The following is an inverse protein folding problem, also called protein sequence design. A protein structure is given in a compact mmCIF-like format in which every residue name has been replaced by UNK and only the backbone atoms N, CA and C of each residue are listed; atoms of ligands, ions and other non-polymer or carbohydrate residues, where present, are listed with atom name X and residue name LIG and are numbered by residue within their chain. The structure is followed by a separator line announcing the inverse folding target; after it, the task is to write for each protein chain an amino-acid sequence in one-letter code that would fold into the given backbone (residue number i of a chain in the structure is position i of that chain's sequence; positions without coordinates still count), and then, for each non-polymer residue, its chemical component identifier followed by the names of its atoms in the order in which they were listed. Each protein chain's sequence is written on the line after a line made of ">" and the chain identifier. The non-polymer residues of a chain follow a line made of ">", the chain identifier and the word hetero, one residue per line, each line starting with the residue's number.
data_IF_795436546282
#
_entry.id   IF_795436546282
#
_cell.length_a   1.000
_cell.length_b   1.000
_cell.length_c   1.000
_cell.angle_alpha   90.00
_cell.angle_beta   90.00
_cell.angle_gamma   90.00
#
_symmetry.space_group_name_H-M   'P 1'
#
loop_
_entity.id
_entity.type
_entity.pdbx_description
1 polymer ?
#
# COMPACT_ATOMS: atom_id res chain seq x y z
N UNK A 1 3.52 -14.28 36.96
CA UNK A 1 4.49 -13.45 36.60
C UNK A 1 6.04 -13.16 37.51
N UNK A 2 6.07 -13.31 38.87
CA UNK A 2 7.28 -13.28 39.59
C UNK A 2 8.29 -14.34 38.85
N UNK A 3 7.99 -15.56 38.57
CA UNK A 3 8.87 -16.57 38.23
C UNK A 3 9.33 -16.87 36.91
N UNK A 4 8.49 -16.17 36.07
CA UNK A 4 9.44 -16.59 34.72
C UNK A 4 10.88 -15.79 34.67
N UNK A 5 11.60 -16.73 34.15
CA UNK A 5 12.96 -15.93 33.94
C UNK A 5 13.18 -15.65 32.56
N UNK A 6 14.45 -15.69 32.04
CA UNK A 6 14.96 -15.47 31.07
C UNK A 6 14.87 -16.88 30.13
N UNK A 7 15.19 -18.04 30.68
CA UNK A 7 15.57 -19.72 30.65
C UNK A 7 13.93 -19.64 29.64
N UNK A 8 12.82 -19.48 30.68
CA UNK A 8 11.86 -19.45 30.30
C UNK A 8 11.42 -18.90 28.92
N UNK A 9 11.34 -17.25 28.77
CA UNK A 9 10.96 -16.77 27.44
C UNK A 9 11.90 -17.43 26.05
N UNK A 10 13.49 -17.59 26.35
CA UNK A 10 14.20 -17.37 25.51
C UNK A 10 13.92 -19.43 25.00
N UNK A 11 13.33 -20.54 25.85
CA UNK A 11 12.52 -21.92 25.43
C UNK A 11 11.47 -21.24 24.51
N UNK A 12 10.92 -20.75 24.98
CA UNK A 12 9.30 -20.31 24.55
C UNK A 12 9.91 -19.62 22.72
N UNK A 13 10.60 -19.20 22.78
CA UNK A 13 11.25 -18.16 21.38
C UNK A 13 11.35 -19.43 20.52
N UNK A 14 12.31 -20.24 21.15
CA UNK A 14 12.74 -21.52 19.88
C UNK A 14 12.00 -22.16 19.44
N UNK A 15 10.99 -22.61 20.81
CA UNK A 15 10.13 -23.40 20.11
C UNK A 15 9.09 -23.00 19.49
N UNK A 16 8.51 -22.06 19.44
CA UNK A 16 7.74 -21.24 18.32
C UNK A 16 9.14 -20.96 17.10
N UNK A 17 9.92 -20.80 16.89
CA UNK A 17 10.80 -20.80 15.64
C UNK A 17 11.10 -22.40 14.92
N UNK A 18 11.03 -23.24 15.94
CA UNK A 18 10.98 -24.58 15.52
C UNK A 18 10.46 -25.03 14.96
N UNK A 19 8.85 -24.83 15.39
CA UNK A 19 7.45 -24.65 14.67
C UNK A 19 7.18 -24.27 13.28
N UNK A 20 8.40 -23.50 12.74
CA UNK A 20 8.34 -23.01 11.17
C UNK A 20 8.03 -21.27 11.29
N UNK A 21 7.64 -20.78 12.37
CA UNK A 21 7.44 -19.26 12.89
C UNK A 21 8.44 -18.37 13.17
N UNK A 22 9.18 -17.98 12.28
CA UNK A 22 10.20 -16.95 13.33
C UNK A 22 9.68 -15.76 13.58
N UNK A 23 9.00 -15.38 13.00
CA UNK A 23 8.50 -14.08 13.07
C UNK A 23 7.31 -13.79 13.99
N UNK A 24 6.49 -14.98 14.45
CA UNK A 24 5.39 -15.06 15.49
C UNK A 24 6.43 -15.00 16.93
N UNK A 25 7.75 -15.55 16.57
CA UNK A 25 8.24 -15.80 17.70
C UNK A 25 8.87 -15.23 17.99
N UNK A 26 9.47 -14.04 17.21
CA UNK A 26 9.91 -12.34 17.66
C UNK A 26 8.96 -11.36 17.93
N UNK A 27 7.68 -11.97 17.19
CA UNK A 27 6.10 -10.52 18.05
C UNK A 27 5.65 -11.34 19.33
N UNK A 28 5.99 -12.63 19.68
CA UNK A 28 5.53 -12.95 21.29
C UNK A 28 6.75 -12.78 22.05
N UNK A 29 8.09 -12.19 21.91
CA UNK A 29 9.12 -11.99 22.50
C UNK A 29 8.63 -10.34 22.74
N UNK A 30 8.72 -9.59 21.55
CA UNK A 30 8.29 -7.87 21.85
C UNK A 30 6.99 -7.66 22.61
N UNK A 31 5.93 -8.98 22.46
CA UNK A 31 4.42 -8.68 23.21
C UNK A 31 5.07 -8.77 24.58
N UNK A 32 5.75 -10.30 25.21
CA UNK A 32 6.20 -10.11 26.71
C UNK A 32 6.90 -9.16 26.98
N UNK A 33 7.91 -8.34 26.44
CA UNK A 33 8.31 -7.68 26.46
C UNK A 33 8.33 -6.48 27.62
N UNK A 34 6.63 -6.03 26.31
CA UNK A 34 5.90 -4.83 26.84
C UNK A 34 5.27 -4.89 28.02
N UNK A 35 4.58 -6.47 28.15
CA UNK A 35 3.97 -6.95 29.25
C UNK A 35 4.66 -6.57 30.60
N UNK A 36 6.12 -7.55 30.06
CA UNK A 36 7.10 -7.52 31.39
C UNK A 36 7.47 -5.56 31.94
N UNK A 37 7.75 -4.77 30.99
CA UNK A 37 7.82 -3.66 31.03
C UNK A 37 6.95 -2.32 32.09
N UNK A 38 5.58 -3.01 31.67
CA UNK A 38 4.74 -2.59 32.09
C UNK A 38 4.37 -3.03 33.93
N UNK A 39 4.47 -4.10 34.08
CA UNK A 39 4.82 -5.06 35.11
C UNK A 39 5.76 -4.27 35.92
N UNK A 40 7.24 -4.40 35.63
CA UNK A 40 8.15 -3.19 36.21
C UNK A 40 7.61 -1.90 36.18
N UNK A 41 7.02 -0.87 36.07
CA UNK A 41 6.29 -0.05 35.76
C UNK A 41 5.38 0.10 37.44
N UNK A 42 4.49 -1.12 37.08
CA UNK A 42 4.02 -1.14 37.92
C UNK A 42 4.36 -2.09 39.47
N UNK A 43 5.29 -1.94 39.97
CA UNK A 43 5.80 -2.67 40.86
C UNK A 43 5.88 -3.97 41.08
N UNK A 44 5.71 -4.53 40.44
CA UNK A 44 5.07 -6.19 39.94
C UNK A 44 6.44 -6.81 40.04
N UNK A 45 7.64 -6.78 39.43
CA UNK A 45 8.84 -7.22 39.57
C UNK A 45 10.03 -5.98 38.92
N UNK A 46 11.22 -5.94 39.50
CA UNK A 46 12.57 -5.28 39.34
C UNK A 46 12.76 -5.48 37.85
N UNK A 47 13.00 -6.74 37.23
CA UNK A 47 14.20 -6.68 36.06
C UNK A 47 12.77 -7.74 34.44
N UNK A 48 13.11 -7.09 33.57
CA UNK A 48 12.65 -7.76 32.64
C UNK A 48 13.21 -9.24 31.96
N UNK A 49 12.60 -10.33 31.75
CA UNK A 49 13.25 -11.37 31.51
C UNK A 49 13.50 -11.43 29.97
N UNK A 50 12.89 -10.62 29.34
CA UNK A 50 12.93 -10.84 28.26
C UNK A 50 13.96 -9.79 27.43
N UNK A 51 14.92 -9.29 28.39
CA UNK A 51 15.99 -8.53 27.90
C UNK A 51 17.39 -9.66 27.56
N UNK A 52 17.75 -9.21 26.30
CA UNK A 52 18.84 -10.11 25.97
C UNK A 52 18.72 -10.91 25.19
N UNK A 53 17.64 -11.66 24.63
CA UNK A 53 17.21 -12.85 23.60
C UNK A 53 17.59 -12.19 22.57
N UNK A 54 17.93 -13.18 21.57
CA UNK A 54 18.38 -12.90 20.00
C UNK A 54 17.06 -13.32 19.40
N UNK A 55 17.08 -12.24 18.44
CA UNK A 55 15.67 -12.43 17.83
C UNK A 55 15.76 -12.57 16.56
N UNK A 56 14.85 -13.96 15.96
CA UNK A 56 15.31 -14.10 14.73
C UNK A 56 15.73 -13.25 13.36
N UNK A 57 16.49 -13.39 12.42
CA UNK A 57 16.84 -12.26 11.41
C UNK A 57 14.97 -12.46 10.37
N UNK A 58 14.59 -11.20 10.36
CA UNK A 58 13.93 -10.76 9.39
C UNK A 58 13.68 -10.43 8.15
N UNK A 59 13.64 -11.02 7.08
CA UNK A 59 13.46 -10.42 5.32
C UNK A 59 11.81 -9.90 5.09
N UNK A 60 12.10 -8.90 4.89
CA UNK A 60 11.08 -8.33 4.13
C UNK A 60 10.80 -8.66 2.93
N UNK A 61 9.34 -8.77 2.52
CA UNK A 61 9.06 -9.59 1.11
C UNK A 61 9.21 -8.57 -0.03
N UNK A 62 9.37 -9.05 -0.86
CA UNK A 62 9.53 -7.87 -2.15
C UNK A 62 8.66 -8.60 -3.27
N UNK A 63 7.52 -8.45 -3.03
CA UNK A 63 6.51 -8.95 -4.26
C UNK A 63 5.63 -8.34 -4.74
N UNK A 64 5.67 -8.00 -6.19
CA UNK A 64 4.94 -6.92 -6.77
C UNK A 64 4.31 -7.30 -8.02
N UNK A 65 3.26 -6.79 -8.55
CA UNK A 65 2.69 -7.46 -9.70
C UNK A 65 3.77 -6.95 -11.27
N UNK A 66 3.80 -7.39 -11.85
CA UNK A 66 4.85 -7.74 -12.64
C UNK A 66 3.46 -6.95 -14.51
N UNK A 67 4.22 -6.32 -15.35
CA UNK A 67 3.38 -5.88 -15.97
C UNK A 67 2.42 -6.58 -16.76
N UNK A 68 2.83 -8.18 -17.40
CA UNK A 68 1.95 -9.45 -17.41
C UNK A 68 1.37 -9.40 -16.53
N UNK A 69 1.77 -10.05 -15.49
CA UNK A 69 0.69 -10.21 -14.23
C UNK A 69 -0.64 -9.12 -14.10
N UNK A 70 -0.23 -7.69 -14.11
CA UNK A 70 -1.38 -6.74 -13.82
C UNK A 70 -2.37 -6.97 -15.48
N UNK A 71 -2.22 -6.85 -16.26
CA UNK A 71 -2.82 -7.35 -17.32
C UNK A 71 -3.96 -8.85 -17.60
N UNK A 72 -2.89 -9.61 -16.94
CA UNK A 72 -3.94 -11.06 -16.40
C UNK A 72 -5.09 -10.81 -15.64
N UNK A 73 -4.62 -9.79 -14.45
CA UNK A 73 -5.63 -9.83 -13.25
C UNK A 73 -6.30 -8.96 -13.69
N UNK A 74 -6.59 -7.89 -14.42
CA UNK A 74 -7.07 -7.06 -15.11
C UNK A 74 -8.46 -7.58 -15.82
N UNK A 75 -7.91 -8.74 -16.58
CA UNK A 75 -9.10 -9.64 -17.28
C UNK A 75 -9.48 -10.41 -16.73
N UNK A 76 -9.28 -10.95 -15.46
CA UNK A 76 -9.69 -11.65 -14.86
C UNK A 76 -11.20 -10.56 -13.56
N UNK A 77 -10.56 -10.14 -13.33
CA UNK A 77 -11.41 -8.55 -12.45
C UNK A 77 -12.75 -8.69 -13.32
N UNK A 78 -12.59 -8.05 -14.65
CA UNK A 78 -13.66 -8.00 -15.57
C UNK A 78 -14.29 -9.22 -15.64
N UNK A 79 -13.90 -10.38 -15.21
CA UNK A 79 -14.94 -11.23 -15.77
C UNK A 79 -15.42 -12.16 -14.32
N UNK A 80 -14.59 -11.10 -13.38
CA UNK A 80 -15.24 -11.84 -12.09
C UNK A 80 -16.68 -11.43 -11.90
N UNK A 81 -17.29 -12.81 -11.17
CA UNK A 81 -19.32 -12.40 -10.56
C UNK A 81 -19.54 -12.35 -9.92
N UNK A 82 -18.48 -11.72 -8.52
CA UNK A 82 -18.72 -10.76 -7.46
C UNK A 82 -17.90 -9.64 -7.85
N UNK A 83 -18.82 -8.64 -8.47
CA UNK A 83 -18.41 -7.44 -8.51
C UNK A 83 -17.81 -6.68 -7.81
N UNK A 84 -18.20 -6.84 -6.47
CA UNK A 84 -18.02 -6.03 -5.71
C UNK A 84 -16.58 -6.06 -4.75
N UNK A 85 -16.52 -7.36 -4.51
CA UNK A 85 -15.02 -7.70 -4.53
C UNK A 85 -14.03 -7.19 -5.54
N UNK A 86 -14.41 -7.13 -6.85
CA UNK A 86 -13.68 -7.05 -7.65
C UNK A 86 -13.46 -5.62 -7.73
N UNK A 87 -13.96 -4.66 -7.87
CA UNK A 87 -14.12 -3.56 -7.73
C UNK A 87 -13.77 -2.74 -6.62
N UNK A 88 -13.88 -3.35 -5.37
CA UNK A 88 -12.71 -2.94 -4.02
C UNK A 88 -11.40 -3.34 -4.27
N UNK A 89 -11.08 -4.47 -5.10
CA UNK A 89 -9.23 -4.80 -5.44
C UNK A 89 -8.68 -3.94 -6.61
N UNK A 90 -10.57 -3.35 -7.43
CA UNK A 90 -9.94 -2.58 -8.76
C UNK A 90 -8.99 -1.00 -8.15
N UNK A 91 -10.05 -0.62 -6.74
CA UNK A 91 -9.87 0.46 -5.89
C UNK A 91 -8.56 0.27 -5.17
N UNK A 92 -8.13 -0.52 -4.99
CA UNK A 92 -6.70 -1.02 -4.26
C UNK A 92 -5.64 -1.06 -5.45
N UNK A 93 -5.86 -1.38 -6.77
CA UNK A 93 -4.43 -0.87 -7.53
C UNK A 93 -4.74 0.20 -8.17
N UNK A 94 -5.95 1.22 -8.07
CA UNK A 94 -5.93 2.46 -8.35
C UNK A 94 -5.24 3.31 -7.04
N UNK A 95 -5.10 3.18 -5.75
CA UNK A 95 -5.32 4.31 -4.87
C UNK A 95 -4.54 3.68 -3.74
N UNK A 96 -3.75 2.56 -3.78
CA UNK A 96 -3.04 1.75 -2.75
C UNK A 96 -3.08 1.99 -1.49
N UNK A 97 -4.53 2.16 -1.36
CA UNK A 97 -4.87 2.01 0.06
C UNK A 97 -4.78 0.71 0.90
N UNK A 98 -4.98 0.94 1.95
CA UNK A 98 -4.74 -0.15 3.21
C UNK A 98 -6.71 -0.94 2.47
N UNK A 99 -6.92 -2.56 2.57
CA UNK A 99 -7.59 -3.30 2.37
C UNK A 99 -8.61 -2.63 3.32
N UNK A 100 -8.66 -2.46 4.24
CA UNK A 100 -10.24 -2.11 5.57
C UNK A 100 -10.24 -0.36 5.32
N UNK A 101 -9.45 -0.24 4.79
CA UNK A 101 -9.79 1.68 3.87
C UNK A 101 -10.90 1.36 2.80
N UNK A 102 -10.57 0.70 2.20
CA UNK A 102 -11.46 0.40 1.01
C UNK A 102 -12.75 -0.18 1.36
N UNK A 103 -12.76 -1.61 1.87
CA UNK A 103 -13.87 -1.70 2.47
C UNK A 103 -14.67 -1.43 2.80
N UNK A 104 -14.22 -0.41 3.87
CA UNK A 104 -15.34 0.86 4.80
C UNK A 104 -15.18 2.17 4.14
N UNK A 105 -14.92 2.42 2.90
CA UNK A 105 -15.15 3.61 2.26
C UNK A 105 -16.68 3.92 2.42
N UNK A 106 -16.86 5.43 2.38
CA UNK A 106 -18.11 5.90 2.58
C UNK A 106 -18.39 6.85 1.41
N UNK A 107 -19.25 7.16 0.97
CA UNK A 107 -20.17 8.22 -0.07
C UNK A 107 -19.54 9.37 0.08
N UNK A 108 -19.90 9.96 1.34
CA UNK A 108 -19.43 11.24 2.16
C UNK A 108 -18.32 11.39 2.44
N UNK A 109 -16.97 10.63 2.30
CA UNK A 109 -15.87 10.30 2.53
C UNK A 109 -15.29 10.97 0.92
N UNK A 110 -16.12 10.95 0.10
CA UNK A 110 -15.40 11.10 -1.75
C UNK A 110 -16.38 12.52 -2.25
N UNK A 111 -15.77 13.41 -2.36
CA UNK A 111 -15.74 15.28 -2.63
C UNK A 111 -14.43 15.75 -3.73
N UNK A 112 -15.69 16.16 -4.58
CA UNK A 112 -14.31 16.86 -5.98
C UNK A 112 -13.16 15.89 -6.26
N UNK A 113 -13.15 14.48 -6.36
CA UNK A 113 -12.33 14.09 -6.97
C UNK A 113 -10.97 13.84 -5.73
N UNK A 114 -11.43 13.84 -4.75
CA UNK A 114 -10.41 13.56 -3.33
C UNK A 114 -11.38 12.48 -2.48
N UNK A 115 -10.59 11.74 -1.62
CA UNK A 115 -11.40 10.52 -0.95
C UNK A 115 -10.36 10.94 0.41
N UNK A 116 -11.51 11.41 1.39
CA UNK A 116 -10.82 12.06 2.88
C UNK A 116 -11.22 11.14 3.49
N UNK A 117 -10.22 10.40 4.11
CA UNK A 117 -10.22 9.64 5.06
C UNK A 117 -10.52 9.72 6.36
N UNK A 118 -11.80 9.97 7.13
CA UNK A 118 -11.43 10.29 8.76
C UNK A 118 -10.50 9.62 9.65
N UNK A 119 -9.64 10.36 10.91
CA UNK A 119 -8.85 10.19 11.74
C UNK A 119 -9.54 8.80 12.62
N UNK A 120 -11.02 7.79 12.36
CA UNK A 120 -11.55 7.17 12.85
C UNK A 120 -11.26 5.91 11.98
N UNK A 121 -11.40 6.21 10.67
CA UNK A 121 -11.31 5.35 9.95
C UNK A 121 -9.65 4.76 9.59
N UNK A 122 -8.11 5.85 9.77
CA UNK A 122 -7.39 5.65 10.06
C UNK A 122 -5.93 5.03 10.94
N UNK A 123 -5.17 4.30 10.49
CA UNK A 123 -4.58 3.71 12.03
C UNK A 123 -3.75 4.48 12.53
N UNK A 124 -3.27 5.70 12.15
CA UNK A 124 -2.54 6.61 12.20
C UNK A 124 -3.74 8.02 13.27
N UNK A 125 -5.04 7.72 12.85
CA UNK A 125 -6.16 8.71 13.55
C UNK A 125 -5.40 10.43 13.30
N UNK A 126 -5.21 10.01 11.92
CA UNK A 126 -4.75 11.42 11.34
C UNK A 126 -6.01 11.67 9.72
N UNK A 127 -6.45 12.96 9.57
CA UNK A 127 -6.94 13.26 8.18
C UNK A 127 -5.94 12.87 7.10
N UNK A 128 -6.38 11.65 6.13
CA UNK A 128 -5.44 11.49 5.14
C UNK A 128 -6.45 11.57 3.74
N UNK A 129 -6.35 12.88 3.06
CA UNK A 129 -6.82 13.17 1.52
C UNK A 129 -5.67 12.29 0.76
N UNK A 130 -6.58 11.58 -0.08
CA UNK A 130 -6.11 10.81 -1.81
C UNK A 130 -6.57 11.16 -2.62
N UNK A 131 -6.30 12.01 -3.65
CA UNK A 131 -6.81 12.30 -4.75
C UNK A 131 -6.88 10.97 -5.80
N UNK A 132 -8.22 11.18 -6.42
CA UNK A 132 -8.98 9.78 -7.30
C UNK A 132 -8.42 10.20 -8.31
N UNK A 133 -7.74 9.32 -9.28
CA UNK A 133 -7.32 9.12 -10.90
C UNK A 133 -9.03 9.32 -11.59
N UNK A 134 -8.54 9.66 -12.50
CA UNK A 134 -9.59 9.52 -13.79
C UNK A 134 -10.54 8.04 -13.51
N UNK A 135 -9.88 6.83 -13.98
CA UNK A 135 -10.16 5.49 -13.61
C UNK A 135 -10.70 5.20 -12.56
N UNK A 136 -10.35 5.68 -11.18
CA UNK A 136 -11.04 5.47 -9.78
C UNK A 136 -12.29 6.33 -10.07
N UNK A 137 -12.27 7.68 -10.21
CA UNK A 137 -13.43 8.72 -10.32
C UNK A 137 -14.99 7.50 -11.20
N UNK A 138 -14.31 7.11 -12.56
CA UNK A 138 -15.18 6.15 -13.28
C UNK A 138 -15.84 4.98 -12.75
N UNK A 139 -14.76 4.51 -11.84
CA UNK A 139 -14.92 3.21 -10.88
C UNK A 139 -16.46 3.55 -10.20
N UNK A 140 -15.68 4.62 -9.77
CA UNK A 140 -17.16 4.48 -7.89
C UNK A 140 -18.05 5.14 -8.97
N UNK A 141 -18.32 6.00 -10.12
CA UNK A 141 -19.35 6.41 -10.45
C UNK A 141 -20.37 5.14 -11.33
N UNK A 142 -19.97 4.23 -11.53
CA UNK A 142 -20.13 2.62 -11.96
C UNK A 142 -20.56 1.82 -10.59
N UNK A 143 -20.28 1.96 -9.58
CA UNK A 143 -20.35 1.35 -8.43
C UNK A 143 -21.48 1.84 -8.07
N UNK A 144 -21.73 3.58 -8.11
CA UNK A 144 -22.54 3.63 -7.61
C UNK A 144 -23.67 3.75 -8.28
N UNK A 145 -24.09 3.97 -9.75
CA UNK A 145 -25.48 3.40 -10.53
C UNK A 145 -25.56 2.11 -10.37
N UNK A 146 -24.90 1.07 -10.24
CA UNK A 146 -25.63 -0.06 -9.43
C UNK A 146 -26.11 -0.40 -8.39
N UNK A 147 -26.01 0.42 -7.13
CA UNK A 147 -26.30 0.35 -5.82
C UNK A 147 -27.50 1.15 -5.64
N UNK A 148 -28.24 0.34 -4.49
CA UNK A 148 -29.69 0.85 -3.94
C UNK A 148 -29.17 2.51 -4.08
N UNK A 149 -30.55 3.29 -4.00
CA UNK A 149 -30.00 5.02 -3.66
C UNK A 149 -29.87 5.20 -1.87
N UNK A 150 -29.09 5.94 -1.45
CA UNK A 150 -28.66 5.72 -0.44
C UNK A 150 -27.92 4.97 0.74
N UNK A 151 -27.39 3.97 -0.31
CA UNK A 151 -26.14 3.38 0.79
C UNK A 151 -25.54 4.39 1.38
N UNK A 152 -24.58 4.19 2.76
CA UNK A 152 -23.64 5.43 3.21
C UNK A 152 -22.15 4.40 2.55
N UNK A 153 -21.91 3.53 2.27
CA UNK A 153 -20.69 2.64 2.11
C UNK A 153 -20.39 2.04 0.51
N UNK A 154 -19.46 2.47 -0.01
CA UNK A 154 -19.30 1.83 -1.22
C UNK A 154 -19.26 0.73 -1.54
N UNK A 155 -18.92 0.10 -0.24
CA UNK A 155 -19.25 -1.62 -0.99
C UNK A 155 -20.43 -2.01 0.62
N UNK A 156 -21.42 -1.87 0.17
CA UNK A 156 -22.32 -2.05 1.68
C UNK A 156 -22.76 -3.85 1.66
N UNK A 157 -22.97 -3.84 2.92
CA UNK A 157 -22.98 -5.66 2.93
C UNK A 157 -24.18 -5.57 3.92
N UNK A 158 -24.68 -7.29 4.01
CA UNK A 158 -26.00 -7.13 5.10
C UNK A 158 -25.44 -7.26 6.72
N UNK A 159 -23.66 -7.46 7.17
CA UNK A 159 -23.53 -7.81 7.87
C UNK A 159 -23.61 -6.43 9.16
N UNK A 160 -23.03 -7.11 10.30
CA UNK A 160 -23.32 -6.21 11.65
C UNK A 160 -22.72 -4.56 10.94
N UNK A 161 -21.57 -4.37 10.75
CA UNK A 161 -20.64 -3.44 9.94
C UNK A 161 -21.69 -2.88 9.38
N UNK A 162 -22.34 -2.81 8.14
CA UNK A 162 -23.10 -2.46 7.14
C UNK A 162 -22.08 -2.28 5.91
N UNK A 163 -20.93 -2.97 5.42
CA UNK A 163 -19.92 -2.60 4.70
C UNK A 163 -19.18 -4.00 4.49
N UNK A 164 -18.59 -4.60 3.49
CA UNK A 164 -17.73 -5.68 2.96
C UNK A 164 -17.07 -5.85 3.79
N UNK A 165 -16.45 -6.93 4.24
CA UNK A 165 -14.94 -6.76 5.80
C UNK A 165 -14.21 -8.04 5.16
N UNK A 166 -14.46 -8.79 3.84
CA UNK A 166 -13.84 -9.97 3.96
C UNK A 166 -13.83 -10.01 2.11
N UNK A 167 -12.57 -10.06 1.47
CA UNK A 167 -12.82 -10.37 -0.07
C UNK A 167 -11.62 -11.70 0.11
N UNK A 168 -10.87 -12.47 0.80
CA UNK A 168 -10.15 -12.98 0.49
C UNK A 168 -10.46 -14.24 -0.31
N UNK A 169 -11.52 -14.53 -0.22
CA UNK A 169 -12.43 -16.33 -1.31
C UNK A 169 -12.41 -15.35 -2.65
N UNK A 170 -12.90 -14.29 -3.01
CA UNK A 170 -12.57 -13.95 -4.56
C UNK A 170 -11.24 -13.13 -4.50
N UNK A 171 -9.91 -12.88 -3.76
CA UNK A 171 -9.20 -12.46 -4.37
C UNK A 171 -8.33 -13.83 -4.45
N UNK A 172 -8.52 -14.85 -3.64
CA UNK A 172 -8.07 -16.39 -4.10
C UNK A 172 -8.20 -16.59 -5.35
N UNK A 173 -9.60 -16.76 -5.75
CA UNK A 173 -10.36 -16.99 -7.12
C UNK A 173 -9.82 -16.12 -8.24
N UNK A 174 -9.35 -14.95 -8.08
CA UNK A 174 -8.46 -14.09 -8.87
C UNK A 174 -7.61 -14.73 -9.24
N UNK A 175 -6.74 -14.83 -8.18
CA UNK A 175 -5.00 -15.18 -8.22
C UNK A 175 -4.81 -16.43 -9.51
N UNK A 176 -5.91 -17.54 -8.90
CA UNK A 176 -6.22 -18.60 -9.62
C UNK A 176 -6.34 -18.29 -11.14
N UNK A 177 -7.48 -17.62 -11.42
CA UNK A 177 -8.03 -17.03 -12.79
C UNK A 177 -6.77 -16.37 -13.57
N UNK A 178 -5.80 -15.46 -13.14
CA UNK A 178 -4.96 -14.92 -14.00
C UNK A 178 -3.43 -15.59 -13.74
N UNK A 179 -3.55 -16.67 -13.02
CA UNK A 179 -2.42 -17.31 -13.32
C UNK A 179 -1.28 -16.55 -12.14
N UNK A 180 -1.83 -16.35 -10.89
CA UNK A 180 -0.65 -15.55 -10.28
C UNK A 180 -0.33 -15.93 -8.92
N UNK A 181 0.84 -16.46 -8.36
CA UNK A 181 1.47 -17.39 -7.63
C UNK A 181 1.67 -15.89 -6.46
N UNK A 182 1.60 -16.74 -5.54
CA UNK A 182 2.48 -16.32 -4.46
C UNK A 182 2.32 -14.15 -3.99
N UNK A 183 1.22 -13.87 -4.37
CA UNK A 183 0.72 -12.46 -4.56
C UNK A 183 -0.37 -12.05 -2.69
N UNK A 184 -0.17 -11.57 -1.99
CA UNK A 184 -1.28 -10.79 -1.29
C UNK A 184 -1.88 -9.90 -1.48
N UNK A 185 -2.97 -9.40 -0.52
CA UNK A 185 -3.93 -8.68 -0.97
C UNK A 185 -2.98 -7.52 -0.89
N UNK A 186 -2.23 -7.45 -0.30
CA UNK A 186 -1.61 -5.94 0.66
C UNK A 186 -0.62 -6.10 -0.42
N UNK A 187 0.08 -6.40 -1.29
CA UNK A 187 1.18 -6.63 -2.08
C UNK A 187 0.73 -5.61 -3.48
N UNK A 188 -0.60 -5.49 -3.82
CA UNK A 188 -1.17 -4.96 -4.19
C UNK A 188 -0.51 -3.02 -4.02
N UNK A 189 -0.63 -2.40 -2.87
CA UNK A 189 -0.62 -1.30 -2.27
C UNK A 189 1.28 -1.44 -2.69
N UNK A 190 1.95 -2.18 -2.73
CA UNK A 190 2.99 -2.21 -2.69
C UNK A 190 3.65 -2.37 -4.35
N UNK A 191 2.35 -2.46 -4.77
CA UNK A 191 2.91 -3.09 -6.31
C UNK A 191 2.13 -1.64 -7.31
N UNK A 192 1.51 -0.58 -6.29
CA UNK A 192 1.12 0.89 -6.39
C UNK A 192 1.90 1.90 -6.30
N UNK A 193 2.93 1.83 -5.36
CA UNK A 193 4.06 2.26 -4.59
C UNK A 193 5.49 1.92 -5.42
N UNK A 194 5.36 0.88 -5.96
CA UNK A 194 6.57 0.55 -7.19
C UNK A 194 6.25 0.99 -8.25
N UNK A 195 5.34 1.51 -8.87
CA UNK A 195 5.12 1.88 -10.23
C UNK A 195 5.07 4.04 -10.01
N UNK A 196 4.49 4.21 -8.88
CA UNK A 196 4.89 5.58 -8.42
C UNK A 196 6.49 5.67 -8.67
N UNK A 197 7.31 4.86 -8.16
CA UNK A 197 9.02 5.04 -8.27
C UNK A 197 9.09 4.95 -9.13
N UNK A 198 8.60 3.84 -10.03
CA UNK A 198 9.21 4.11 -11.80
C UNK A 198 8.57 4.91 -12.47
N UNK A 199 7.22 5.68 -12.02
CA UNK A 199 6.87 7.25 -13.12
C UNK A 199 8.17 8.46 -12.28
N UNK A 200 8.63 7.85 -11.27
CA UNK A 200 9.72 9.15 -11.22
C UNK A 200 9.35 9.53 -9.88
N UNK A 201 8.37 9.45 -8.99
CA UNK A 201 7.44 10.17 -8.08
C UNK A 201 8.36 10.07 -6.77
N UNK A 202 8.73 11.05 -5.99
CA UNK A 202 9.93 11.05 -4.79
C UNK A 202 9.43 10.09 -3.94
N UNK A 203 9.80 10.00 -2.88
CA UNK A 203 9.42 9.08 -1.75
C UNK A 203 8.43 9.81 -0.73
N UNK A 204 8.93 11.13 -0.41
CA UNK A 204 7.79 11.92 0.20
C UNK A 204 6.28 11.80 -0.07
N UNK A 205 6.76 12.13 -1.34
CA UNK A 205 4.76 12.01 -2.40
C UNK A 205 4.16 10.81 -2.35
N UNK A 206 5.45 9.61 -2.25
CA UNK A 206 4.47 8.24 -2.03
C UNK A 206 4.13 8.05 -0.75
N UNK A 207 5.27 8.80 0.03
CA UNK A 207 4.48 8.52 1.51
C UNK A 207 3.23 9.49 1.78
N UNK A 208 3.34 10.17 1.34
CA UNK A 208 1.71 11.37 1.50
C UNK A 208 0.55 10.50 0.70
N UNK A 209 1.05 9.81 -0.34
CA UNK A 209 -0.29 8.87 -1.06
C UNK A 209 -1.10 8.35 -0.70
N UNK A 210 0.18 7.41 0.04
CA UNK A 210 -0.15 6.14 0.87
C UNK A 210 -0.34 6.02 2.29
N UNK A 211 -0.19 7.35 3.32
CA UNK A 211 -0.24 7.67 4.42
C UNK A 211 0.22 7.19 5.26
N UNK A 212 1.93 7.04 5.12
CA UNK A 212 2.78 6.73 5.89
C UNK A 212 3.37 8.12 6.90
N UNK A 213 3.09 7.92 8.01
CA UNK A 213 3.65 8.93 9.15
C UNK A 213 5.14 8.00 9.62
N UNK A 214 5.94 7.63 9.41
CA UNK A 214 6.97 7.01 9.06
C UNK A 214 7.87 7.14 7.85
N UNK A 215 8.56 7.65 7.66
CA UNK A 215 9.39 8.17 6.54
C UNK A 215 9.97 6.27 5.91
N UNK A 216 10.56 6.03 6.94
CA UNK A 216 11.42 4.57 7.08
C UNK A 216 10.26 3.37 6.41
N UNK A 217 8.93 3.58 6.41
CA UNK A 217 7.95 2.95 5.88
C UNK A 217 8.05 3.15 4.19
N UNK A 218 8.42 4.33 4.10
CA UNK A 218 8.83 4.54 2.21
C UNK A 218 9.60 4.22 1.82
N UNK A 219 10.97 4.17 2.96
CA UNK A 219 12.49 4.29 2.17
C UNK A 219 12.45 2.47 1.66
N UNK A 220 11.54 1.61 1.77
CA UNK A 220 11.79 0.09 1.37
C UNK A 220 11.32 0.38 0.17
N UNK A 221 11.27 1.31 -0.56
CA UNK A 221 10.58 1.10 -2.25
C UNK A 221 12.36 2.30 -3.07
N UNK A 222 12.97 2.92 -2.35
CA UNK A 222 13.94 3.47 -2.02
C UNK A 222 15.32 2.40 -3.91
N UNK A 223 15.29 1.25 -3.69
CA UNK A 223 15.57 0.18 -4.27
C UNK A 223 15.51 0.35 -5.56
N UNK A 224 13.65 0.57 -6.09
CA UNK A 224 13.13 1.16 -7.61
C UNK A 224 14.00 1.96 -8.03
N UNK A 225 14.62 3.50 -7.87
CA UNK A 225 15.15 4.49 -8.40
C UNK A 225 16.47 4.29 -8.77
N UNK A 226 16.52 3.49 -9.29
CA UNK A 226 18.19 3.42 -10.38
C UNK A 226 17.56 3.65 -11.50
N UNK A 227 16.89 2.79 -11.95
CA UNK A 227 15.57 3.71 -13.59
C UNK A 227 15.43 5.17 -13.77
N UNK A 228 14.59 5.55 -12.42
CA UNK A 228 14.02 6.82 -12.10
C UNK A 228 15.85 7.95 -12.15
N UNK A 229 16.48 7.34 -11.68
CA UNK A 229 18.08 8.18 -11.34
C UNK A 229 18.45 8.14 -12.72
N UNK A 230 18.36 6.94 -13.49
CA UNK A 230 19.02 6.90 -15.00
C UNK A 230 18.28 8.07 -15.60
N UNK A 231 17.01 8.00 -16.02
CA UNK A 231 16.35 8.76 -16.70
C UNK A 231 16.18 10.51 -16.40
N UNK A 232 16.84 10.47 -15.10
CA UNK A 232 17.02 12.43 -14.67
C UNK A 232 18.09 12.52 -14.92
N UNK A 233 19.21 12.11 -14.57
CA UNK A 233 20.23 12.41 -15.26
C UNK A 233 20.29 12.79 -16.79
N UNK A 234 19.61 11.74 -17.53
CA UNK A 234 19.97 12.14 -18.93
C UNK A 234 18.97 12.76 -19.58
N UNK A 235 17.92 13.27 -18.54
CA UNK A 235 17.43 14.61 -19.02
C UNK A 235 18.09 15.66 -18.62
N UNK A 236 18.96 15.78 -17.74
CA UNK A 236 19.88 17.33 -17.20
C UNK A 236 20.74 16.95 -18.38
N UNK A 237 21.37 16.01 -18.92
CA UNK A 237 22.53 15.85 -19.54
C UNK A 237 21.46 16.44 -20.83
N UNK A 238 20.65 16.09 -21.49
CA UNK A 238 20.11 16.35 -22.64
C UNK A 238 19.84 18.09 -23.02
N UNK A 239 19.23 18.72 -21.86
CA UNK A 239 18.83 19.97 -21.78
C UNK A 239 20.01 20.66 -21.75
N UNK A 240 21.44 20.20 -21.41
CA UNK A 240 22.86 20.79 -21.17
C UNK A 240 23.50 20.92 -22.36
N UNK A 241 23.61 19.25 -23.37
CA UNK A 241 24.11 19.42 -24.75
C UNK A 241 22.67 20.11 -25.29
N UNK A 242 22.20 20.25 -25.64
CA UNK A 242 21.02 21.41 -26.03
C UNK A 242 21.10 22.63 -26.35
N UNK A 243 21.57 23.19 -24.95
CA UNK A 243 21.96 24.86 -24.20
C UNK A 243 23.08 25.19 -25.10
N UNK A 244 24.05 24.08 -25.82
CA UNK A 244 25.46 24.26 -26.22
C UNK A 244 25.30 24.28 -27.47
N UNK A 245 24.31 23.76 -28.30
CA UNK A 245 23.77 24.16 -30.05
C UNK A 245 23.62 25.54 -30.38
N UNK A 246 23.89 25.95 -31.24
CA UNK A 246 23.37 27.44 -31.91
C UNK A 246 21.91 27.37 -32.35
N UNK A 247 21.46 28.29 -31.59
CA UNK A 247 20.10 28.42 -31.66
C UNK A 247 19.87 28.09 -33.38
N UNK A 248 19.38 27.19 -34.10
CA UNK A 248 18.63 27.23 -35.26
C UNK A 248 18.36 28.23 -35.42
N UNK A 249 18.76 29.15 -37.04
CA UNK A 249 18.17 30.42 -37.24
C UNK A 249 16.45 30.36 -37.71
N UNK A 250 16.07 31.21 -36.71
CA UNK A 250 14.64 31.43 -37.35
C UNK A 250 13.94 31.99 -38.53
N UNK A 251 14.00 30.94 -39.55
CA UNK A 251 13.80 31.37 -41.01
C UNK A 251 12.46 32.36 -41.06
N UNK A 252 12.59 33.82 -41.21
CA UNK A 252 11.98 34.61 -41.23
C UNK A 252 10.94 34.27 -42.85
N UNK A 253 9.85 34.28 -42.42
CA UNK A 253 8.64 33.60 -43.55
C UNK A 253 8.90 35.19 -44.09
N UNK A 254 9.19 35.18 -45.56
CA UNK A 254 9.34 36.66 -46.35
C UNK A 254 7.88 36.50 -47.16
N UNK A 255 7.24 38.10 -46.15
CA UNK A 255 5.75 38.19 -46.54
C UNK A 255 5.78 38.47 -48.21
N UNK A 256 4.96 37.37 -49.12
CA UNK A 256 4.28 38.14 -50.12
C UNK A 256 3.97 38.93 -50.13
N UNK A 257 3.80 40.19 -51.09
CA UNK A 257 3.68 41.31 -51.49
C UNK A 257 2.97 40.60 -52.36
N UNK A 258 1.89 41.60 -51.85
CA UNK A 258 0.10 41.39 -52.55
C UNK A 258 0.62 42.70 -53.85
N UNK A 259 0.36 41.61 -55.42
CA UNK A 259 0.00 43.17 -56.60
C UNK A 259 -1.19 44.05 -55.96
#
# INVERSE_FOLDING_TARGET
>A
MADVRFEDVDALHRKITKSGSPYAANRTVALLSKMFSLAIRWHMRETNPVKGIERNKEYHRRRYLSGDELVRLTKALAKHPDKEAADAIRLLLLTGARRGEILAMRWEDVENGVWSKSPSSTKQKEHHQVPLSAPALQLLEDVRKRQRPRAPFVFPSHGATGHLVEIKRSWAQLCKAAGIEGLRIHDLRHSYASQLVSGGASLPLIGALLGHSNPLTTSRYAHHFNDPLKAATEKVGAVIAAAGKPAKPVLKLKRRGRP
#
